data_IF_692177329645
#
_entry.id   IF_692177329645
#
_cell.length_a   1.000
_cell.length_b   1.000
_cell.length_c   1.000
_cell.angle_alpha   90.00
_cell.angle_beta   90.00
_cell.angle_gamma   90.00
#
_symmetry.space_group_name_H-M   'P 1'
#
loop_
_entity.id
_entity.type
_entity.pdbx_description
1 polymer ?
#
# COMPACT_ATOMS: atom_id res chain seq x y z
N UNK A 1 4.01 10.58 -11.73
CA UNK A 1 2.84 11.64 -11.46
C UNK A 1 1.78 10.92 -11.37
N UNK A 2 0.66 11.54 -10.69
CA UNK A 2 -0.54 10.88 -9.59
C UNK A 2 -1.47 11.15 -10.53
N UNK A 3 -3.21 10.59 -10.01
CA UNK A 3 -4.10 11.27 -10.56
C UNK A 3 -4.72 12.23 -9.84
N UNK A 4 -4.36 13.14 -9.01
CA UNK A 4 -4.69 14.43 -8.84
C UNK A 4 -4.55 15.32 -9.83
N UNK A 5 -5.53 15.89 -10.23
CA UNK A 5 -5.33 16.91 -11.63
C UNK A 5 -6.32 17.90 -11.17
N UNK A 6 -6.27 18.98 -12.01
CA UNK A 6 -7.19 19.73 -11.74
C UNK A 6 -8.11 19.64 -13.37
N UNK A 7 -9.70 19.79 -13.29
CA UNK A 7 -10.84 19.74 -14.92
C UNK A 7 -11.72 20.89 -14.56
N UNK A 8 -11.49 21.94 -15.29
CA UNK A 8 -12.62 22.81 -14.86
C UNK A 8 -12.23 23.54 -14.32
N UNK A 9 -10.73 23.81 -13.34
CA UNK A 9 -10.64 24.32 -12.48
C UNK A 9 -11.03 23.88 -10.89
N UNK A 10 -11.51 22.55 -11.23
CA UNK A 10 -11.59 22.07 -9.90
C UNK A 10 -10.70 20.67 -9.75
N UNK A 11 -10.00 20.74 -8.62
CA UNK A 11 -9.08 19.80 -7.99
C UNK A 11 -9.68 18.25 -8.25
N UNK A 12 -9.62 17.07 -8.57
CA UNK A 12 -10.15 15.93 -8.41
C UNK A 12 -8.76 14.90 -7.95
N UNK A 13 -9.42 13.61 -7.35
CA UNK A 13 -8.49 12.13 -7.41
C UNK A 13 -9.61 11.45 -8.17
N UNK A 14 -8.76 11.48 -9.47
CA UNK A 14 -9.30 10.72 -10.64
C UNK A 14 -10.22 10.87 -10.66
N UNK A 15 -11.82 10.46 -10.94
CA UNK A 15 -13.06 11.26 -11.69
C UNK A 15 -13.60 11.76 -10.52
N UNK A 16 -13.21 11.95 -8.98
CA UNK A 16 -14.17 12.55 -8.11
C UNK A 16 -13.53 13.67 -7.59
N UNK A 17 -14.56 14.43 -7.29
CA UNK A 17 -14.07 16.19 -6.68
C UNK A 17 -13.41 15.61 -5.39
N UNK A 18 -12.37 16.20 -5.05
CA UNK A 18 -11.98 16.56 -3.71
C UNK A 18 -12.47 17.56 -2.95
N UNK A 19 -13.10 18.61 -2.95
CA UNK A 19 -14.38 19.47 -2.69
C UNK A 19 -15.31 18.88 -2.03
N UNK A 20 -16.09 17.70 -3.10
CA UNK A 20 -16.70 16.90 -2.76
C UNK A 20 -16.50 16.14 -1.55
N UNK A 21 -15.70 15.19 -1.80
CA UNK A 21 -14.94 14.29 -0.39
C UNK A 21 -14.99 14.96 0.96
N UNK A 22 -14.26 16.23 0.59
CA UNK A 22 -13.84 16.80 1.62
C UNK A 22 -15.55 17.57 2.22
N UNK A 23 -16.42 17.82 1.96
CA UNK A 23 -17.99 18.44 2.34
C UNK A 23 -18.52 16.88 2.66
N UNK A 24 -18.30 15.43 1.85
CA UNK A 24 -18.64 14.31 3.37
C UNK A 24 -17.98 13.95 4.08
N UNK A 25 -17.17 13.92 4.02
CA UNK A 25 -15.92 13.60 5.19
C UNK A 25 -15.58 14.19 6.30
N UNK A 26 -15.18 15.66 6.24
CA UNK A 26 -14.83 16.64 7.21
C UNK A 26 -13.34 16.74 6.79
N UNK A 27 -12.99 17.67 6.93
CA UNK A 27 -11.18 18.14 7.20
C UNK A 27 -10.80 18.21 8.54
N UNK A 28 -9.68 17.81 8.86
CA UNK A 28 -8.98 17.69 7.67
C UNK A 28 -8.66 15.55 7.06
N UNK A 29 -8.67 15.34 5.94
CA UNK A 29 -8.56 13.95 6.05
C UNK A 29 -7.56 13.47 5.10
N UNK A 30 -6.66 12.47 4.86
CA UNK A 30 -6.02 11.64 3.69
C UNK A 30 -7.18 11.10 2.80
N UNK A 31 -6.09 11.81 1.33
CA UNK A 31 -6.78 10.93 0.34
C UNK A 31 -5.78 9.96 -0.35
N UNK A 32 -5.71 9.04 -0.99
CA UNK A 32 -5.45 7.65 -1.78
C UNK A 32 -5.65 7.61 -2.97
N UNK A 33 -5.07 7.90 -4.05
CA UNK A 33 -5.52 7.40 -5.00
C UNK A 33 -5.61 5.55 -5.77
N UNK A 34 -6.52 5.03 -5.72
CA UNK A 34 -5.68 3.50 -6.03
C UNK A 34 -5.70 3.36 -7.47
N UNK A 35 -5.67 4.29 -8.20
CA UNK A 35 -4.82 4.32 -9.55
C UNK A 35 -3.27 4.73 -9.56
N UNK A 36 -3.15 5.68 -8.64
CA UNK A 36 -1.75 6.21 -8.81
C UNK A 36 -0.93 4.85 -7.76
N UNK A 37 -1.70 4.15 -6.98
CA UNK A 37 -1.09 3.33 -6.23
C UNK A 37 -0.64 2.07 -6.97
N UNK A 38 -1.74 1.05 -7.45
CA UNK A 38 -1.91 0.34 -8.80
C UNK A 38 -0.65 0.44 -10.05
N UNK A 39 -0.50 1.85 -10.60
CA UNK A 39 0.07 1.97 -11.58
C UNK A 39 1.65 2.15 -11.45
N UNK A 40 1.91 2.72 -10.19
CA UNK A 40 3.51 2.67 -9.73
C UNK A 40 3.40 1.13 -9.44
N UNK A 41 2.64 0.35 -8.57
CA UNK A 41 3.47 -0.92 -8.51
C UNK A 41 3.45 -1.71 -9.67
N UNK A 42 2.47 -1.72 -10.93
CA UNK A 42 2.93 -2.19 -11.76
C UNK A 42 4.06 -1.95 -13.17
N UNK A 43 4.51 -0.12 -12.51
CA UNK A 43 5.32 0.12 -13.40
C UNK A 43 6.76 -0.06 -12.83
N UNK A 44 6.79 -0.15 -11.57
CA UNK A 44 8.18 -0.94 -10.92
C UNK A 44 7.90 -2.99 -11.38
N UNK A 45 6.90 -3.62 -11.16
CA UNK A 45 6.86 -5.07 -11.83
C UNK A 45 7.17 -4.80 -12.75
N UNK A 46 7.01 -4.34 -13.90
CA UNK A 46 7.23 -4.47 -15.43
C UNK A 46 8.61 -4.09 -15.27
N UNK A 47 9.50 -3.23 -14.80
CA UNK A 47 10.37 -3.28 -15.08
C UNK A 47 11.31 -3.83 -14.58
N UNK A 48 11.17 -5.26 -13.79
CA UNK A 48 12.10 -6.78 -13.64
C UNK A 48 11.22 -7.64 -14.04
N UNK A 49 10.27 -7.65 -15.39
CA UNK A 49 9.40 -8.70 -15.98
C UNK A 49 10.18 -9.62 -16.25
N UNK A 50 11.59 -9.53 -17.03
CA UNK A 50 12.24 -10.45 -17.43
C UNK A 50 12.99 -11.29 -16.45
N UNK A 51 13.14 -11.28 -15.52
CA UNK A 51 13.68 -11.50 -14.18
C UNK A 51 13.03 -11.95 -12.91
N UNK A 52 12.83 -13.25 -12.76
CA UNK A 52 11.76 -13.58 -11.56
C UNK A 52 12.60 -12.83 -10.30
N UNK A 53 10.73 -12.65 -9.65
CA UNK A 53 11.09 -11.18 -8.70
C UNK A 53 9.83 -11.77 -7.95
N UNK A 54 9.94 -11.03 -7.23
CA UNK A 54 8.67 -10.33 -6.15
C UNK A 54 8.44 -8.69 -5.40
N UNK A 55 7.75 -8.09 -5.60
CA UNK A 55 7.59 -6.73 -4.99
C UNK A 55 7.45 -7.28 -3.37
N UNK A 56 8.34 -7.09 -2.37
CA UNK A 56 7.49 -6.27 -1.20
C UNK A 56 7.38 -4.75 -0.95
N UNK A 57 6.25 -4.50 -0.39
CA UNK A 57 5.82 -3.12 -0.68
C UNK A 57 6.41 -3.06 1.33
N UNK A 58 7.07 -1.87 1.14
CA UNK A 58 7.53 -1.79 2.54
C UNK A 58 6.03 -1.15 3.67
N UNK A 59 6.07 -2.36 4.25
CA UNK A 59 4.40 -1.80 5.30
C UNK A 59 4.88 0.13 6.08
N UNK A 60 5.74 0.40 6.48
CA UNK A 60 5.98 1.27 7.20
C UNK A 60 5.90 2.68 6.51
N UNK A 61 5.92 2.76 4.81
CA UNK A 61 4.77 4.07 3.87
C UNK A 61 4.15 4.29 4.34
N UNK A 62 3.18 3.30 4.45
CA UNK A 62 1.78 3.12 4.39
C UNK A 62 1.18 2.00 5.10
N UNK A 63 0.65 1.92 6.36
CA UNK A 63 0.18 0.54 6.64
C UNK A 63 -1.50 0.44 7.00
N UNK A 64 -2.38 1.40 6.12
CA UNK A 64 -3.13 1.54 5.85
C UNK A 64 -3.80 -0.04 5.19
N UNK A 65 -5.08 -0.67 5.78
CA UNK A 65 -5.38 -1.96 5.31
C UNK A 65 -5.82 -1.77 3.98
N UNK A 66 -6.49 -0.82 3.38
CA UNK A 66 -6.87 -0.57 1.90
C UNK A 66 -5.64 -0.82 0.89
N UNK A 67 -4.72 0.10 1.58
CA UNK A 67 -3.51 0.14 0.68
C UNK A 67 -2.53 -0.75 1.03
N UNK A 68 -2.83 -2.10 1.66
CA UNK A 68 -1.49 -3.38 1.96
C UNK A 68 -2.54 -4.18 1.00
N UNK A 69 -4.08 -4.42 0.81
CA UNK A 69 -5.38 -4.93 0.17
C UNK A 69 -5.33 -5.01 -1.28
N UNK A 70 -4.65 -3.58 -1.84
CA UNK A 70 -4.31 -3.29 -3.23
C UNK A 70 -3.38 -4.24 -3.92
N UNK A 71 -2.23 -3.97 -3.02
CA UNK A 71 -0.47 -4.40 -3.69
C UNK A 71 -0.89 -6.11 -3.34
N UNK A 72 -1.50 -6.73 -2.53
CA UNK A 72 -1.85 -8.29 -2.23
C UNK A 72 -2.35 -8.29 -3.47
N UNK A 73 -3.63 -7.73 -4.05
CA UNK A 73 -4.20 -8.57 -5.20
C UNK A 73 -3.90 -8.07 -6.19
N UNK A 74 -2.30 -7.31 -6.28
CA UNK A 74 -1.79 -6.96 -7.69
C UNK A 74 -0.63 -8.36 -7.30
N UNK A 75 -0.61 -9.01 -6.92
CA UNK A 75 0.41 -9.84 -6.43
C UNK A 75 1.40 -10.11 -5.70
N UNK A 76 2.05 -8.83 -5.12
CA UNK A 76 3.15 -8.34 -4.12
C UNK A 76 2.87 -9.26 -2.97
N UNK A 77 4.12 -9.09 -2.79
CA UNK A 77 4.42 -9.14 -0.96
C UNK A 77 4.52 -7.87 -0.10
N UNK A 78 5.18 -8.05 1.35
CA UNK A 78 4.96 -7.03 1.76
C UNK A 78 6.61 -6.97 2.80
N UNK A 79 6.99 -5.94 3.21
CA UNK A 79 8.43 -6.12 3.86
C UNK A 79 7.61 -5.48 5.24
N UNK A 80 8.10 -6.40 6.14
CA UNK A 80 7.53 -5.42 7.51
C UNK A 80 8.74 -5.91 8.74
N UNK A 81 8.73 -4.78 9.61
CA UNK A 81 9.62 -4.47 10.45
C UNK A 81 9.08 -4.65 12.15
N UNK A 82 7.58 -5.07 12.18
CA UNK A 82 7.06 -5.34 13.52
C UNK A 82 6.48 -6.64 13.52
N UNK A 83 6.59 -7.27 14.38
CA UNK A 83 4.40 -7.87 14.72
C UNK A 83 3.41 -7.34 14.18
N UNK A 84 3.13 -6.10 14.85
CA UNK A 84 1.94 -5.13 14.34
C UNK A 84 1.71 -5.02 12.95
N UNK A 85 2.86 -4.65 12.46
CA UNK A 85 2.61 -4.82 11.05
C UNK A 85 2.34 -6.40 10.38
N UNK A 86 2.95 -8.00 10.64
CA UNK A 86 2.34 -8.94 9.94
C UNK A 86 1.07 -9.00 10.58
N UNK A 87 0.55 -8.78 11.89
CA UNK A 87 -0.87 -8.65 12.67
C UNK A 87 -1.58 -7.91 10.84
N UNK A 88 -1.03 -6.45 10.93
CA UNK A 88 -1.81 -5.98 9.41
C UNK A 88 -2.13 -6.60 7.99
N UNK A 89 -0.74 -7.35 7.87
CA UNK A 89 -0.55 -7.85 6.30
C UNK A 89 -1.43 -9.06 6.32
N UNK A 90 -1.64 -10.16 7.88
CA UNK A 90 -2.27 -11.11 7.75
C UNK A 90 -3.87 -10.82 7.65
N UNK A 91 -4.68 -9.85 8.49
CA UNK A 91 -5.58 -9.22 8.61
C UNK A 91 -6.24 -8.78 6.97
N UNK A 92 -5.07 -8.45 6.14
CA UNK A 92 -5.34 -7.97 4.70
C UNK A 92 -5.55 -9.26 3.34
N UNK A 93 -5.48 -10.70 4.15
CA UNK A 93 -4.96 -11.82 3.37
C UNK A 93 -3.72 -11.28 2.29
N UNK A 94 -2.33 -11.03 2.77
CA UNK A 94 -1.26 -11.26 2.30
C UNK A 94 -0.90 -12.49 2.36
N UNK A 95 -0.25 -13.48 1.55
CA UNK A 95 0.00 -15.14 1.49
C UNK A 95 1.52 -14.61 2.86
N UNK A 96 1.31 -15.26 3.59
CA UNK A 96 2.62 -15.24 4.28
C UNK A 96 4.03 -15.82 4.04
N UNK A 97 3.91 -16.40 2.97
CA UNK A 97 5.12 -16.77 1.98
C UNK A 97 5.77 -15.36 1.03
N UNK A 98 5.01 -14.36 1.15
CA UNK A 98 5.61 -13.28 0.31
C UNK A 98 5.81 -12.58 1.67
N UNK A 99 5.76 -12.87 2.93
CA UNK A 99 6.28 -11.57 3.48
C UNK A 99 7.56 -11.79 3.91
N UNK A 100 8.37 -10.45 3.93
CA UNK A 100 9.40 -10.18 4.48
C UNK A 100 10.19 -9.92 5.95
N UNK A 101 10.24 -10.25 7.20
CA UNK A 101 10.07 -9.87 8.15
C UNK A 101 11.69 -9.29 8.22
N UNK A 102 11.92 -7.77 8.02
CA UNK A 102 13.10 -6.81 8.39
C UNK A 102 13.23 -6.29 10.01
N UNK A 103 14.31 -5.49 10.12
CA UNK A 103 14.76 -5.05 11.27
C UNK A 103 15.43 -6.02 12.81
N UNK A 104 16.28 -4.89 13.16
CA UNK A 104 17.60 -5.56 13.93
C UNK A 104 17.58 -5.64 15.60
N UNK A 105 15.98 -5.29 15.61
CA UNK A 105 15.54 -5.42 17.38
C UNK A 105 13.80 -6.01 17.48
N UNK A 106 14.25 -7.44 16.74
CA UNK A 106 13.11 -8.20 16.79
C UNK A 106 12.54 -8.60 18.15
N UNK A 107 11.71 -8.78 18.92
CA UNK A 107 11.84 -9.37 20.50
C UNK A 107 11.27 -10.87 20.05
N UNK A 108 11.91 -12.24 20.93
CA UNK A 108 11.44 -13.22 21.28
C UNK A 108 9.97 -13.33 20.52
N UNK A 109 8.90 -12.99 21.34
CA UNK A 109 7.48 -12.89 20.75
C UNK A 109 6.95 -12.48 19.38
N UNK A 110 7.95 -11.72 18.72
CA UNK A 110 7.56 -11.54 17.75
C UNK A 110 8.09 -12.71 16.55
N UNK A 111 9.21 -13.00 16.96
CA UNK A 111 9.63 -14.14 16.05
C UNK A 111 9.02 -15.30 16.17
N UNK A 112 8.66 -15.95 17.39
CA UNK A 112 7.85 -16.83 17.65
C UNK A 112 6.08 -16.71 17.08
N UNK A 113 5.99 -15.64 16.50
CA UNK A 113 4.22 -15.42 16.08
C UNK A 113 4.52 -15.55 14.59
N UNK A 114 5.94 -15.00 14.06
CA UNK A 114 6.17 -15.08 12.53
C UNK A 114 6.28 -16.31 11.88
#
# INVERSE_FOLDING_TARGET
MDYFNFREQTLRCEDVSVEAIASEVGTPFYLYSHRTLTHHFRVFDLAFGEVPHIICFSVKANSNLSILRIFAQQGGGVDIVSGGELYRALQVGVDPMKIVYSGVGKTLEEIDYA
#
